data_IF_295430490282
#
_entry.id   IF_295430490282
#
_cell.length_a   1.000
_cell.length_b   1.000
_cell.length_c   1.000
_cell.angle_alpha   90.00
_cell.angle_beta   90.00
_cell.angle_gamma   90.00
#
_symmetry.space_group_name_H-M   'P 1'
#
loop_
_entity.id
_entity.type
_entity.pdbx_description
1 polymer ?
#
# COMPACT_ATOMS: atom_id res chain seq x y z
N UNK A 1 -1.63 -5.76 2.63
CA UNK A 1 -0.72 -6.06 3.59
C UNK A 1 0.29 -6.73 3.19
N UNK A 2 -0.43 -8.38 2.86
CA UNK A 2 0.96 -9.30 2.40
C UNK A 2 1.50 -8.95 1.30
N UNK A 3 1.10 -8.43 0.20
CA UNK A 3 1.45 -7.97 -1.31
C UNK A 3 2.81 -6.82 -0.77
N UNK A 4 2.59 -5.56 0.07
CA UNK A 4 3.26 -4.47 0.52
C UNK A 4 4.76 -5.26 1.50
N UNK A 5 4.39 -6.62 2.03
CA UNK A 5 5.69 -6.66 2.66
C UNK A 5 6.39 -7.43 1.52
N UNK A 6 5.75 -8.41 0.42
CA UNK A 6 6.33 -9.49 -0.48
C UNK A 6 7.33 -7.87 -1.37
N UNK A 7 6.23 -6.87 -1.54
CA UNK A 7 7.26 -5.71 -1.93
C UNK A 7 8.28 -5.47 -0.99
N UNK A 8 8.46 -4.82 -0.10
CA UNK A 8 9.64 -4.31 0.93
C UNK A 8 10.55 -5.36 0.82
N UNK A 9 10.13 -6.72 0.75
CA UNK A 9 11.89 -7.66 0.71
C UNK A 9 12.47 -7.65 -0.77
N UNK A 10 10.98 -7.69 -2.14
CA UNK A 10 12.00 -7.86 -3.21
C UNK A 10 12.85 -6.38 -3.59
N UNK A 11 12.08 -5.49 -2.79
CA UNK A 11 12.94 -3.92 -3.74
C UNK A 11 14.10 -3.77 -2.62
N UNK A 12 14.13 -4.77 -1.66
CA UNK A 12 14.98 -4.80 -0.94
C UNK A 12 16.49 -5.56 -1.07
N UNK A 13 15.83 -6.65 -1.49
CA UNK A 13 16.75 -7.64 -2.72
C UNK A 13 17.51 -7.01 -4.09
N UNK A 14 16.32 -6.20 -4.76
CA UNK A 14 16.63 -5.30 -5.96
C UNK A 14 17.87 -4.09 -5.46
N UNK A 15 17.68 -3.49 -4.15
CA UNK A 15 18.67 -2.44 -3.79
C UNK A 15 19.99 -3.01 -2.93
N UNK A 16 19.69 -4.02 -3.02
CA UNK A 16 21.31 -4.95 -2.62
C UNK A 16 21.64 -4.78 -3.83
N UNK A 17 21.32 -5.77 -5.17
CA UNK A 17 22.11 -5.97 -5.88
C UNK A 17 22.09 -4.39 -6.89
N UNK A 18 21.28 -3.26 -6.98
CA UNK A 18 21.59 -2.37 -7.86
C UNK A 18 22.74 -1.51 -7.22
N UNK A 19 22.30 -1.23 -5.91
CA UNK A 19 23.95 -0.84 -5.13
C UNK A 19 24.30 -1.10 -4.91
N UNK A 20 25.08 -2.54 -5.11
CA UNK A 20 26.38 -3.79 -4.89
C UNK A 20 26.47 -3.58 -3.06
N UNK A 21 25.41 -3.35 -2.63
CA UNK A 21 25.76 -3.79 -0.71
C UNK A 21 25.27 -5.25 -0.68
N UNK A 22 25.47 -5.04 0.15
CA UNK A 22 25.21 -6.79 1.43
C UNK A 22 23.76 -6.47 1.55
N UNK A 23 22.95 -7.69 1.15
CA UNK A 23 21.21 -7.78 1.78
C UNK A 23 21.82 -8.39 3.37
N UNK A 24 21.29 -7.31 4.45
CA UNK A 24 21.29 -7.55 5.46
C UNK A 24 20.10 -7.72 5.69
N UNK A 25 20.06 -8.40 6.97
CA UNK A 25 18.51 -8.42 7.73
C UNK A 25 17.62 -6.79 8.01
N UNK A 26 18.56 -5.81 8.07
CA UNK A 26 18.19 -4.03 8.49
C UNK A 26 17.63 -3.87 7.46
N UNK A 27 18.27 -4.29 5.80
CA UNK A 27 17.74 -3.66 4.93
C UNK A 27 16.48 -4.35 4.09
N UNK A 28 16.27 -5.78 5.17
CA UNK A 28 15.05 -6.55 4.28
C UNK A 28 13.93 -5.61 5.37
N UNK A 29 13.78 -5.69 6.83
CA UNK A 29 13.14 -5.45 7.63
C UNK A 29 13.06 -4.15 7.61
N UNK A 30 13.83 -3.02 7.04
CA UNK A 30 13.82 -1.83 6.53
C UNK A 30 12.66 -2.07 5.59
N UNK A 31 12.57 -2.25 3.98
CA UNK A 31 11.67 -2.05 3.19
C UNK A 31 10.67 -3.14 3.57
N UNK A 32 10.64 -3.59 4.46
CA UNK A 32 8.97 -3.93 5.09
C UNK A 32 8.51 -2.94 5.42
N UNK A 33 9.13 -2.38 6.49
CA UNK A 33 8.79 -0.85 7.45
C UNK A 33 8.08 0.16 6.26
N UNK A 34 9.27 0.49 5.42
CA UNK A 34 8.70 1.45 4.94
C UNK A 34 7.36 1.19 3.85
N UNK A 35 7.21 -0.12 3.24
CA UNK A 35 6.39 -0.66 2.73
C UNK A 35 4.92 -0.78 3.92
N UNK A 36 4.74 -0.72 4.76
CA UNK A 36 3.80 -1.09 5.65
C UNK A 36 3.73 0.55 6.42
N UNK A 37 4.42 1.29 5.36
CA UNK A 37 4.77 2.58 6.96
C UNK A 37 2.81 3.20 7.04
N UNK A 38 2.78 3.32 5.51
CA UNK A 38 0.93 4.46 5.34
C UNK A 38 0.59 3.81 6.22
N UNK A 39 0.28 2.38 6.20
CA UNK A 39 -1.06 1.34 6.91
C UNK A 39 -0.74 1.23 8.58
N UNK A 40 -0.12 2.22 8.72
CA UNK A 40 -0.04 2.39 10.45
C UNK A 40 -1.09 3.10 11.06
N UNK A 41 -1.78 4.21 10.12
CA UNK A 41 -3.14 4.03 10.96
C UNK A 41 -4.22 3.31 10.49
N UNK A 42 -3.78 2.36 9.69
CA UNK A 42 -5.26 1.12 9.83
C UNK A 42 -4.89 0.01 11.59
N UNK A 43 -3.86 0.42 12.15
CA UNK A 43 -3.55 -0.20 13.30
C UNK A 43 -4.08 0.58 14.56
N UNK A 44 -4.01 1.71 14.41
CA UNK A 44 -4.14 2.78 15.39
C UNK A 44 -6.28 3.03 15.03
N UNK A 45 -6.62 2.94 14.08
CA UNK A 45 -7.76 2.98 13.83
C UNK A 45 -8.57 1.18 14.51
N UNK A 46 -7.76 0.10 14.32
CA UNK A 46 -8.02 -1.32 14.96
C UNK A 46 -8.28 -0.95 16.39
N UNK A 47 -7.02 -0.50 16.51
CA UNK A 47 -7.04 -0.51 18.30
C UNK A 47 -8.36 0.07 18.74
N UNK A 48 -8.65 1.53 18.17
CA UNK A 48 -9.60 2.47 18.72
C UNK A 48 -11.09 1.49 18.62
N UNK A 49 -11.16 1.11 17.20
CA UNK A 49 -12.73 0.95 17.13
C UNK A 49 -12.59 -0.70 17.06
N UNK A 50 -12.06 -1.50 16.78
CA UNK A 50 -12.09 -2.73 17.12
C UNK A 50 -11.98 -3.40 15.64
N UNK A 51 -12.34 -2.17 14.35
CA UNK A 51 -12.33 -2.99 13.02
C UNK A 51 -12.14 -1.69 12.20
N UNK A 52 -11.49 -1.93 10.86
CA UNK A 52 -10.92 -1.30 10.19
C UNK A 52 -12.23 -1.24 8.94
N UNK A 53 -12.22 0.55 8.19
CA UNK A 53 -13.29 0.31 6.95
C UNK A 53 -14.62 -0.32 7.49
N UNK A 54 -15.73 -0.49 6.12
CA UNK A 54 -16.99 -0.72 6.48
C UNK A 54 -17.79 -0.13 5.70
N UNK A 55 -18.94 1.08 6.27
CA UNK A 55 -19.86 1.43 5.35
C UNK A 55 -19.51 3.30 5.71
N UNK A 56 -18.68 3.09 6.93
CA UNK A 56 -18.67 4.40 7.01
C UNK A 56 -16.84 5.13 6.81
N UNK A 57 -16.88 6.28 6.18
CA UNK A 57 -15.54 6.89 5.91
C UNK A 57 -15.10 6.91 7.54
N UNK A 58 -13.75 6.45 7.66
CA UNK A 58 -13.27 6.59 8.97
C UNK A 58 -12.12 7.48 8.64
N UNK A 59 -11.47 8.08 9.38
CA UNK A 59 -9.84 8.48 8.98
C UNK A 59 -8.95 8.12 8.80
N UNK A 60 -9.04 6.59 8.49
CA UNK A 60 -8.19 5.72 7.96
C UNK A 60 -7.93 6.01 6.35
N UNK A 61 -6.60 6.12 5.89
CA UNK A 61 -6.43 6.57 4.52
C UNK A 61 -6.79 8.37 4.26
N UNK A 62 -6.26 9.03 5.73
CA UNK A 62 -6.67 10.14 5.62
C UNK A 62 -5.03 10.72 5.06
N UNK A 63 -4.11 11.42 6.53
CA UNK A 63 -3.28 12.14 6.07
C UNK A 63 -1.98 11.15 5.87
N UNK A 64 -1.98 10.11 6.35
CA UNK A 64 -0.73 9.47 6.28
C UNK A 64 -0.59 8.28 4.92
N UNK A 65 -1.77 8.78 4.05
CA UNK A 65 -2.28 8.54 2.35
C UNK A 65 -1.85 9.36 1.68
N UNK A 66 -1.29 10.29 1.76
CA UNK A 66 -1.24 11.65 0.78
C UNK A 66 -0.02 11.53 1.00
N UNK A 67 0.46 11.28 -0.83
CA UNK A 67 2.03 11.15 -1.16
C UNK A 67 2.60 12.24 -1.16
N UNK A 68 2.43 13.62 -1.00
CA UNK A 68 2.93 15.13 -1.05
C UNK A 68 3.90 15.18 0.75
N UNK A 69 2.79 14.68 1.64
CA UNK A 69 3.69 14.70 2.99
C UNK A 69 5.15 13.63 3.38
N UNK A 70 5.26 12.61 2.53
CA UNK A 70 6.52 12.09 2.26
C UNK A 70 7.47 12.89 1.25
N UNK A 71 7.79 13.61 0.58
CA UNK A 71 8.30 14.78 -0.22
C UNK A 71 9.45 15.04 0.75
N UNK A 72 8.82 15.69 2.03
CA UNK A 72 10.22 16.56 2.57
C UNK A 72 10.89 14.85 3.73
N UNK A 73 10.41 14.08 4.16
CA UNK A 73 10.67 12.95 4.70
C UNK A 73 12.03 12.10 3.61
N UNK A 74 11.50 12.09 2.51
CA UNK A 74 12.30 11.86 1.12
C UNK A 74 13.55 12.34 0.84
N UNK A 75 13.42 13.45 1.01
CA UNK A 75 14.08 14.51 1.10
C UNK A 75 15.32 14.74 2.35
N UNK A 76 14.73 14.59 3.34
CA UNK A 76 15.78 14.38 4.75
C UNK A 76 16.31 12.98 4.78
N UNK A 77 15.72 12.11 3.74
CA UNK A 77 16.41 10.43 4.15
C UNK A 77 17.50 10.82 3.41
N UNK A 78 17.13 11.22 1.99
CA UNK A 78 18.34 11.47 0.92
C UNK A 78 19.61 12.53 1.37
N UNK A 79 19.63 13.75 2.32
CA UNK A 79 20.85 14.47 2.66
C UNK A 79 21.56 13.44 3.85
N UNK A 80 20.81 12.55 4.99
CA UNK A 80 21.50 11.81 5.98
C UNK A 80 21.71 10.86 5.32
N UNK A 81 20.95 9.59 4.74
CA UNK A 81 21.57 9.10 4.53
C UNK A 81 21.91 7.94 2.82
N UNK A 82 21.44 9.09 2.09
CA UNK A 82 22.26 9.33 0.66
C UNK A 82 21.04 8.10 -0.45
N UNK A 83 21.57 8.16 -1.47
CA UNK A 83 20.60 7.35 -2.59
C UNK A 83 20.13 5.98 -2.43
N UNK A 84 20.94 5.31 -1.65
CA UNK A 84 20.53 4.03 -1.77
C UNK A 84 19.37 3.38 -0.30
N UNK A 85 19.29 4.55 0.41
CA UNK A 85 17.86 4.28 1.90
C UNK A 85 16.95 5.29 0.61
N UNK A 86 17.41 5.89 0.37
CA UNK A 86 15.98 7.44 -0.39
C UNK A 86 15.89 6.52 -1.51
N UNK A 87 16.10 5.83 -2.03
CA UNK A 87 15.56 4.47 -3.48
C UNK A 87 14.67 3.46 -2.86
N UNK A 88 15.35 2.81 -1.80
CA UNK A 88 14.39 1.84 -0.84
C UNK A 88 13.03 2.60 -0.45
N UNK A 89 13.23 3.85 0.42
CA UNK A 89 12.21 4.01 0.63
C UNK A 89 11.12 5.09 -0.02
N UNK A 90 11.31 5.78 -1.37
CA UNK A 90 10.69 6.47 -2.13
C UNK A 90 9.57 5.25 -2.81
N UNK A 91 10.59 3.74 -3.17
CA UNK A 91 9.93 3.33 -4.06
C UNK A 91 8.63 1.64 -3.16
N UNK A 92 9.40 1.85 -1.91
CA UNK A 92 8.50 0.84 -1.00
C UNK A 92 6.95 2.00 -1.25
N UNK A 93 6.60 3.37 -0.95
CA UNK A 93 5.83 4.08 -0.50
C UNK A 93 4.91 4.24 -1.83
N UNK A 94 5.52 4.27 -3.15
CA UNK A 94 5.42 4.23 -4.55
C UNK A 94 4.28 3.38 -4.75
N UNK A 95 5.16 1.93 -4.21
CA UNK A 95 4.22 0.90 -4.83
C UNK A 95 3.40 0.86 -3.69
N UNK A 96 3.44 1.03 -2.64
CA UNK A 96 2.40 0.70 -1.58
C UNK A 96 1.28 1.72 -2.02
N UNK A 97 1.30 3.54 -2.15
CA UNK A 97 0.67 4.06 -2.84
C UNK A 97 -0.21 3.40 -4.60
N UNK A 98 0.18 2.75 -5.25
CA UNK A 98 -0.16 2.34 -6.51
C UNK A 98 -0.76 1.07 -5.81
N UNK A 99 -0.34 -0.21 -4.79
CA UNK A 99 -1.00 -0.93 -4.33
C UNK A 99 -2.56 -0.11 -3.67
N UNK A 100 -3.11 0.36 -3.00
CA UNK A 100 -3.88 1.13 -2.55
C UNK A 100 -5.09 1.93 -3.46
N UNK A 101 -4.46 2.27 -4.84
CA UNK A 101 -5.02 2.82 -5.66
C UNK A 101 -5.63 1.67 -6.64
N UNK A 102 -4.86 0.65 -6.90
CA UNK A 102 -5.58 -0.55 -7.70
C UNK A 102 -6.21 -1.75 -6.76
N UNK A 103 -6.31 -1.67 -5.26
CA UNK A 103 -6.12 -3.24 -4.82
C UNK A 103 -7.94 -3.26 -3.85
N UNK A 104 -7.62 -2.92 -2.60
CA UNK A 104 -8.93 -2.89 -2.20
C UNK A 104 -9.30 -1.63 -1.59
N UNK A 105 -10.34 -1.45 -1.33
CA UNK A 105 -10.95 -0.20 -0.98
C UNK A 105 -10.86 1.23 -1.97
N UNK A 106 -10.66 2.20 -2.05
CA UNK A 106 -11.32 3.20 -2.29
C UNK A 106 -10.34 4.18 -3.13
N UNK A 107 -8.64 3.91 -3.03
CA UNK A 107 -8.17 4.41 -3.25
C UNK A 107 -7.55 5.43 -2.63
N UNK A 108 -6.67 6.66 -3.22
CA UNK A 108 -6.08 7.54 -2.52
C UNK A 108 -6.25 8.96 -2.92
N UNK A 109 -5.63 9.69 -2.04
CA UNK A 109 -5.77 11.08 -2.26
C UNK A 109 -4.90 11.63 -3.19
N UNK A 110 -4.36 11.06 -5.02
CA UNK A 110 -2.95 11.37 -4.95
C UNK A 110 -2.49 13.22 -5.02
N UNK A 111 -3.26 14.04 -5.51
CA UNK A 111 -3.37 15.34 -5.56
C UNK A 111 -3.32 16.23 -4.26
N UNK A 112 -3.33 15.63 -3.30
CA UNK A 112 -3.57 16.42 -1.98
C UNK A 112 -2.35 17.67 -2.05
N UNK A 113 -2.65 18.91 -1.79
CA UNK A 113 -3.85 19.60 -0.94
C UNK A 113 -4.92 20.39 -2.50
N UNK A 114 -3.99 19.98 -3.48
CA UNK A 114 -4.54 20.73 -4.98
C UNK A 114 -6.07 20.19 -5.14
N UNK A 115 -5.80 19.03 -4.66
CA UNK A 115 -7.50 18.31 -5.22
C UNK A 115 -7.72 17.56 -3.88
N UNK A 116 -9.05 17.26 -3.52
CA UNK A 116 -9.51 17.04 -2.76
C UNK A 116 -10.37 15.12 -3.07
N UNK A 117 -10.14 15.35 -4.33
CA UNK A 117 -10.87 14.13 -4.96
C UNK A 117 -9.52 12.68 -4.54
N UNK A 118 -10.45 11.60 -4.36
CA UNK A 118 -9.92 10.44 -4.38
C UNK A 118 -10.04 9.64 -5.65
N UNK A 119 -8.81 9.08 -5.99
CA UNK A 119 -8.07 8.45 -6.99
C UNK A 119 -8.40 6.67 -7.22
N UNK A 120 -8.69 6.23 -7.80
CA UNK A 120 -8.74 4.53 -7.78
C UNK A 120 -8.53 4.01 -9.27
N UNK A 121 -7.63 3.08 -9.39
CA UNK A 121 -7.09 2.88 -10.76
C UNK A 121 -7.62 1.38 -10.91
N UNK A 122 -8.12 0.78 -11.76
CA UNK A 122 -8.79 -0.19 -12.04
C UNK A 122 -9.88 -1.03 -11.17
N UNK A 123 -10.70 -0.26 -11.55
CA UNK A 123 -11.60 -0.10 -10.08
C UNK A 123 -12.64 -1.30 -9.94
N UNK A 124 -12.02 -2.06 -9.22
CA UNK A 124 -13.05 -3.50 -9.30
C UNK A 124 -14.42 -3.37 -8.56
N UNK A 125 -15.28 -4.01 -9.47
CA UNK A 125 -17.01 -3.90 -8.84
C UNK A 125 -17.58 -5.15 -8.80
N UNK A 126 -17.91 -6.07 -7.70
CA UNK A 126 -18.51 -7.27 -7.96
C UNK A 126 -17.41 -8.35 -8.48
N UNK A 127 -16.40 -8.43 -8.47
CA UNK A 127 -15.35 -9.42 -8.96
C UNK A 127 -14.90 -8.63 -10.17
N UNK A 128 -15.12 -7.60 -10.96
CA UNK A 128 -15.37 -7.65 -12.35
C UNK A 128 -14.17 -6.26 -12.49
N UNK A 129 -13.12 -6.80 -13.23
CA UNK A 129 -12.21 -4.86 -13.27
C UNK A 129 -12.82 -3.99 -13.97
N UNK A 130 -12.96 -2.98 -14.26
CA UNK A 130 -13.70 -1.62 -14.70
C UNK A 130 -13.02 -1.74 -15.93
N UNK A 131 -13.80 -1.04 -17.22
CA UNK A 131 -13.18 -0.57 -17.99
C UNK A 131 -12.43 0.23 -18.22
N UNK A 132 -12.66 1.27 -16.94
CA UNK A 132 -12.01 2.93 -17.14
C UNK A 132 -10.95 2.33 -16.07
N UNK A 133 -9.60 3.29 -16.71
CA UNK A 133 -8.39 3.41 -16.30
C UNK A 133 -8.48 3.83 -15.02
N UNK A 134 -8.95 5.11 -14.74
CA UNK A 134 -9.04 5.91 -13.73
C UNK A 134 -10.14 6.30 -13.67
N UNK A 135 -10.49 5.76 -11.97
CA UNK A 135 -11.71 6.40 -11.50
C UNK A 135 -11.45 7.31 -10.42
N UNK A 136 -12.00 8.27 -10.09
CA UNK A 136 -12.14 9.02 -9.27
C UNK A 136 -13.49 10.20 -8.70
N UNK A 137 -13.77 9.98 -7.49
CA UNK A 137 -14.92 11.13 -6.61
C UNK A 137 -14.51 12.17 -5.73
N UNK A 138 -15.30 12.60 -5.70
CA UNK A 138 -15.54 13.75 -4.58
C UNK A 138 -15.68 13.55 -3.26
N UNK A 139 -14.98 14.27 -2.20
CA UNK A 139 -15.91 13.67 -0.49
C UNK A 139 -17.36 13.21 -0.35
N UNK A 140 -18.40 14.00 -1.18
CA UNK A 140 -19.26 13.79 -1.07
C UNK A 140 -19.71 12.47 -1.60
N UNK A 141 -19.25 12.08 -2.66
CA UNK A 141 -19.75 11.21 -3.99
C UNK A 141 -18.78 10.09 -3.28
N UNK A 142 -17.81 10.00 -2.89
CA UNK A 142 -16.94 8.89 -2.08
C UNK A 142 -18.04 8.65 -0.67
N UNK A 143 -18.40 9.50 -0.33
CA UNK A 143 -18.97 8.88 0.99
C UNK A 143 -20.35 8.27 1.32
N UNK A 144 -21.24 8.50 -0.25
CA UNK A 144 -22.28 7.50 -0.83
C UNK A 144 -22.02 6.53 -1.25
N UNK A 145 -20.73 5.92 -2.05
CA UNK A 145 -20.38 4.98 -2.38
C UNK A 145 -19.96 3.89 -1.40
N UNK A 146 -19.17 4.72 -0.08
CA UNK A 146 -19.05 3.88 0.96
C UNK A 146 -20.03 3.45 2.01
N UNK A 147 -21.03 4.13 2.34
CA UNK A 147 -22.14 3.48 2.55
C UNK A 147 -22.89 2.67 2.09
N UNK A 148 -23.15 2.51 0.43
CA UNK A 148 -23.41 1.55 -0.31
C UNK A 148 -23.05 0.28 -0.08
N UNK A 149 -21.37 0.17 -1.00
CA UNK A 149 -20.68 -0.65 -1.01
C UNK A 149 -20.15 -0.98 -0.01
N UNK A 150 -19.76 -0.52 1.22
CA UNK A 150 -18.90 -0.73 1.92
C UNK A 150 -19.18 -2.11 2.83
N UNK A 151 -18.14 -3.03 2.75
CA UNK A 151 -18.23 -4.25 3.15
C UNK A 151 -18.03 -4.47 4.97
N UNK A 152 -18.35 -4.67 6.14
CA UNK A 152 -17.68 -4.12 7.54
C UNK A 152 -16.99 -5.93 7.71
N UNK A 153 -17.14 -7.13 6.73
CA UNK A 153 -16.61 -7.93 6.85
C UNK A 153 -15.55 -8.24 5.90
N UNK A 154 -14.90 -7.08 5.32
CA UNK A 154 -13.92 -7.17 4.27
C UNK A 154 -13.21 -8.24 4.21
N UNK A 155 -12.66 -7.75 5.15
CA UNK A 155 -11.02 -8.81 5.97
C UNK A 155 -11.51 -10.66 5.61
N UNK A 156 -12.71 -10.68 5.83
CA UNK A 156 -13.00 -12.02 5.92
C UNK A 156 -13.76 -12.18 4.69
N UNK A 157 -14.15 -11.77 3.74
CA UNK A 157 -14.84 -12.00 2.41
C UNK A 157 -13.99 -11.97 1.28
N UNK A 158 -12.30 -11.26 1.27
CA UNK A 158 -11.29 -11.32 0.64
C UNK A 158 -10.48 -11.69 0.75
N UNK A 159 -9.73 -11.88 2.11
CA UNK A 159 -8.36 -12.75 2.66
C UNK A 159 -8.70 -14.09 3.01
N UNK A 160 -10.14 -14.47 3.60
CA UNK A 160 -10.10 -15.75 4.01
C UNK A 160 -11.28 -16.28 3.65
N UNK A 161 -11.11 -15.93 1.98
CA UNK A 161 -11.50 -16.83 1.02
C UNK A 161 -10.87 -16.60 -0.23
N UNK A 162 -10.87 -17.45 -1.21
CA UNK A 162 -10.23 -17.66 -2.93
C UNK A 162 -10.71 -16.63 -3.33
N UNK A 163 -10.33 -15.80 -3.28
CA UNK A 163 -10.52 -13.68 -4.40
C UNK A 163 -9.50 -13.68 -5.11
N UNK A 164 -9.22 -13.00 -6.42
CA UNK A 164 -8.31 -12.39 -7.32
C UNK A 164 -7.31 -11.82 -6.06
N UNK A 165 -8.10 -11.46 -5.61
CA UNK A 165 -6.64 -10.03 -4.82
C UNK A 165 -6.44 -11.34 -3.84
N UNK A 166 -6.66 -12.09 -2.84
CA UNK A 166 -5.60 -12.75 -1.99
C UNK A 166 -5.01 -13.67 -2.24
N UNK A 167 -5.42 -13.79 -4.00
CA UNK A 167 -4.52 -15.05 -4.41
C UNK A 167 -3.26 -14.24 -5.33
N UNK A 168 -3.53 -13.19 -5.37
CA UNK A 168 -2.46 -12.20 -5.80
C UNK A 168 -1.45 -11.81 -4.66
N UNK A 169 -2.08 -11.47 -3.61
CA UNK A 169 -1.72 -10.66 -2.99
C UNK A 169 -0.20 -11.99 -2.00
N UNK A 170 -1.12 -13.22 -2.14
CA UNK A 170 -0.40 -14.58 -1.31
C UNK A 170 0.84 -14.99 -2.22
N UNK A 171 0.36 -15.05 -3.09
CA UNK A 171 1.62 -15.53 -4.36
C UNK A 171 2.60 -14.78 -4.43
N UNK A 172 2.40 -13.50 -4.38
CA UNK A 172 3.18 -12.36 -4.35
C UNK A 172 4.29 -12.16 -3.64
N UNK A 173 3.54 -12.84 -2.29
CA UNK A 173 4.29 -12.74 -1.03
C UNK A 173 5.17 -14.38 -1.33
N UNK A 174 4.78 -14.97 -1.20
CA UNK A 174 5.31 -16.17 -1.72
C UNK A 174 6.09 -16.31 -2.42
N UNK A 175 5.92 -15.26 -3.37
CA UNK A 175 7.34 -15.55 -4.58
C UNK A 175 8.66 -14.45 -3.86
N UNK A 176 7.96 -13.77 -3.02
CA UNK A 176 9.00 -13.03 -2.47
C UNK A 176 9.91 -13.50 -1.53
N UNK A 177 9.55 -14.60 -0.74
CA UNK A 177 9.93 -15.35 0.00
C UNK A 177 10.76 -16.47 -0.75
N UNK A 178 10.68 -16.80 -2.19
CA UNK A 178 11.15 -17.59 -3.07
C UNK A 178 12.44 -17.29 -3.62
N UNK A 179 12.39 -15.98 -3.86
CA UNK A 179 13.49 -14.75 -4.40
C UNK A 179 14.40 -14.68 -3.04
N UNK A 180 14.33 -14.34 -2.14
CA UNK A 180 14.95 -14.42 -0.78
C UNK A 180 15.47 -15.15 -0.46
N UNK A 181 15.20 -16.36 -0.60
CA UNK A 181 16.06 -18.09 -0.69
C UNK A 181 16.60 -18.01 -1.71
N UNK A 182 16.53 -17.77 -2.41
CA UNK A 182 17.29 -18.38 -3.57
C UNK A 182 18.59 -16.96 -4.06
N UNK A 183 18.27 -15.97 -2.81
CA UNK A 183 19.57 -14.75 -3.25
C UNK A 183 20.60 -15.37 -2.08
N UNK A 184 20.03 -16.45 -0.67
CA UNK A 184 21.40 -16.35 0.13
C UNK A 184 21.78 -18.09 -0.74
N UNK A 185 21.00 -19.06 -1.28
CA UNK A 185 21.76 -20.33 -1.56
C UNK A 185 21.54 -20.54 -3.23
#
# INVERSE_FOLDING_TARGET
MFLDIGIGILLSVWTSWFFRVDLTLTLILAGIAFALLPDIDFFVEFIKHGSVGGKVIREHRELIHFPIIYIPIVILIFVTYGAMWTALFGLCLLAHFIHDSIGIGWGIKWFWPFSRKTYKFFSEKDGKFSHRLVVSWSPEELTKVVSEYGDPNWIRNIYLRLTPVSVIEFSFFAISLIVLYLYFY
#
